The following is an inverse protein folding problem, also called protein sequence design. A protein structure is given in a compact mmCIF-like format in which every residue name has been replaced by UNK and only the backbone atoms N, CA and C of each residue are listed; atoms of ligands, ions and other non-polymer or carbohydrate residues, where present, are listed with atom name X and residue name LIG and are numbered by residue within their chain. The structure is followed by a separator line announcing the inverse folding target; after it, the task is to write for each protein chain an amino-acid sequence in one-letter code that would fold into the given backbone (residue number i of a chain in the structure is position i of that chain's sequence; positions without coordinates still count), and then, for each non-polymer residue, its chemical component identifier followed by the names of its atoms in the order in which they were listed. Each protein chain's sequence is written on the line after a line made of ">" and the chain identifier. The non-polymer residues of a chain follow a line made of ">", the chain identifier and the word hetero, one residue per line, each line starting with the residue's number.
data_IF_392038745963
#
_entry.id   IF_392038745963
#
_cell.length_a   1.000
_cell.length_b   1.000
_cell.length_c   1.000
_cell.angle_alpha   90.00
_cell.angle_beta   90.00
_cell.angle_gamma   90.00
#
_symmetry.space_group_name_H-M   'P 1'
#
loop_
_entity.id
_entity.type
_entity.pdbx_description
1 polymer ?
#
# COMPACT_ATOMS: atom_id res chain seq x y z
N UNK A 1 29.09 -7.26 -8.73
CA UNK A 1 28.23 -7.61 -7.71
C UNK A 1 27.02 -8.21 -7.90
N UNK A 2 27.26 -8.40 -9.20
CA UNK A 2 26.17 -9.62 -9.28
C UNK A 2 26.61 -11.06 -9.09
N UNK A 3 27.78 -11.39 -9.13
CA UNK A 3 28.50 -12.60 -9.10
C UNK A 3 28.35 -13.05 -7.75
N UNK A 4 27.85 -12.54 -6.85
CA UNK A 4 27.67 -13.17 -5.13
C UNK A 4 26.11 -14.21 -5.40
N UNK A 5 25.32 -13.85 -6.00
CA UNK A 5 24.08 -14.25 -5.98
C UNK A 5 24.03 -15.73 -6.51
N UNK A 6 24.90 -16.33 -6.92
CA UNK A 6 24.39 -17.88 -7.14
C UNK A 6 25.61 -18.22 -5.79
N UNK A 7 25.88 -17.91 -5.28
CA UNK A 7 27.38 -18.63 -4.44
C UNK A 7 26.62 -19.42 -3.28
N UNK A 8 25.31 -19.50 -2.43
CA UNK A 8 24.77 -20.85 -1.66
C UNK A 8 24.27 -21.70 -2.73
N UNK A 9 25.48 -22.33 -3.08
CA UNK A 9 25.26 -23.51 -3.88
C UNK A 9 24.38 -24.80 -3.04
N UNK A 10 23.74 -25.46 -2.94
CA UNK A 10 22.29 -26.50 -2.54
C UNK A 10 23.55 -27.43 -1.88
N UNK A 11 24.01 -27.96 -1.04
CA UNK A 11 24.09 -29.06 -0.18
C UNK A 11 23.99 -29.87 -0.79
N UNK A 12 24.57 -31.14 -1.62
CA UNK A 12 24.77 -32.20 -2.66
C UNK A 12 23.76 -33.22 -1.97
N UNK A 13 23.93 -33.19 -0.65
CA UNK A 13 22.87 -34.42 0.28
C UNK A 13 21.76 -34.04 0.83
N UNK A 14 21.33 -32.96 0.19
CA UNK A 14 19.59 -32.97 0.59
C UNK A 14 18.89 -33.11 -0.97
N UNK A 15 19.87 -33.23 -2.34
CA UNK A 15 19.15 -33.78 -3.15
C UNK A 15 19.11 -34.95 -3.69
N UNK A 16 18.12 -35.34 -4.27
CA UNK A 16 18.14 -36.73 -5.08
C UNK A 16 18.90 -36.80 -6.20
N UNK A 17 19.52 -37.55 -6.01
CA UNK A 17 20.94 -37.73 -7.29
C UNK A 17 20.54 -37.68 -8.69
N UNK A 18 18.86 -38.45 -8.75
CA UNK A 18 18.19 -38.88 -10.43
C UNK A 18 17.30 -37.49 -10.06
N UNK A 19 16.60 -37.47 -9.82
CA UNK A 19 16.08 -36.13 -10.35
C UNK A 19 16.94 -34.68 -10.23
N UNK A 20 17.66 -34.36 -9.27
CA UNK A 20 18.15 -32.97 -9.26
C UNK A 20 17.42 -31.86 -8.68
N UNK A 21 16.34 -32.79 -7.80
CA UNK A 21 15.76 -32.25 -6.61
C UNK A 21 15.23 -32.56 -5.27
N UNK A 22 15.48 -31.62 -4.61
CA UNK A 22 15.52 -31.57 -2.80
C UNK A 22 14.66 -33.00 -2.53
N UNK A 23 15.33 -33.36 -1.70
CA UNK A 23 14.56 -34.95 -0.91
C UNK A 23 13.35 -34.29 0.17
N UNK A 24 12.02 -35.09 -0.55
CA UNK A 24 10.85 -34.44 0.40
C UNK A 24 10.85 -35.58 1.73
N UNK A 25 11.05 -37.32 1.18
CA UNK A 25 11.27 -37.75 2.32
C UNK A 25 12.14 -38.41 2.30
N UNK A 26 13.20 -38.50 2.62
CA UNK A 26 14.75 -39.11 2.61
C UNK A 26 14.41 -40.09 3.33
N UNK A 27 14.88 -41.68 2.73
CA UNK A 27 14.97 -42.80 3.42
C UNK A 27 16.12 -43.41 3.00
N UNK A 28 16.91 -44.13 4.41
CA UNK A 28 18.40 -44.31 4.21
C UNK A 28 18.24 -46.12 3.65
N UNK A 29 18.94 -46.09 2.71
CA UNK A 29 18.75 -48.03 3.00
C UNK A 29 20.37 -48.73 3.83
N UNK A 30 20.53 -50.21 4.08
CA UNK A 30 21.77 -50.33 4.70
C UNK A 30 22.46 -50.76 4.40
N UNK A 31 23.06 -49.77 3.36
CA UNK A 31 24.19 -49.35 2.45
C UNK A 31 24.54 -48.30 3.07
N UNK A 32 24.16 -47.23 3.54
CA UNK A 32 23.87 -46.25 4.08
C UNK A 32 23.72 -44.48 3.24
N UNK A 33 23.17 -44.93 2.13
CA UNK A 33 22.76 -44.50 1.00
C UNK A 33 21.87 -43.71 0.91
N UNK A 34 21.21 -42.44 0.72
CA UNK A 34 19.95 -41.74 1.55
C UNK A 34 18.81 -41.61 -0.24
N UNK A 35 18.10 -41.88 -0.03
CA UNK A 35 17.00 -42.21 -1.31
C UNK A 35 15.60 -41.26 -0.62
N UNK A 36 14.87 -40.39 -1.96
CA UNK A 36 13.78 -40.21 -1.74
C UNK A 36 12.82 -41.26 -1.63
N UNK A 37 11.79 -41.91 -1.16
CA UNK A 37 11.15 -42.95 -0.55
C UNK A 37 10.72 -43.45 -1.74
N UNK A 38 9.56 -42.43 -2.39
CA UNK A 38 8.70 -42.78 -3.62
C UNK A 38 9.56 -43.26 -4.48
N UNK A 39 10.68 -42.55 -4.99
CA UNK A 39 11.76 -43.92 -5.83
C UNK A 39 12.04 -44.81 -5.59
N UNK A 40 12.63 -44.75 -4.81
CA UNK A 40 13.37 -46.50 -4.13
C UNK A 40 12.36 -47.21 -4.04
N UNK A 41 11.38 -46.59 -3.27
CA UNK A 41 10.27 -48.08 -3.32
C UNK A 41 9.94 -48.61 -4.76
N UNK A 42 9.35 -47.60 -5.84
CA UNK A 42 9.74 -47.81 -7.37
C UNK A 42 10.70 -48.74 -7.61
N UNK A 43 11.75 -48.58 -7.71
CA UNK A 43 12.46 -49.39 -7.54
C UNK A 43 13.08 -50.61 -7.37
N UNK A 44 12.53 -50.68 -6.14
CA UNK A 44 12.35 -52.17 -5.82
C UNK A 44 10.68 -52.96 -6.53
N UNK A 45 9.38 -52.05 -6.54
CA UNK A 45 8.40 -52.77 -7.18
C UNK A 45 8.88 -53.05 -8.82
N UNK A 46 9.75 -52.78 -9.33
CA UNK A 46 10.57 -53.01 -10.34
C UNK A 46 11.27 -54.56 -10.55
N UNK A 47 11.63 -54.71 -9.17
CA UNK A 47 12.49 -56.84 -8.91
C UNK A 47 13.86 -56.03 -8.98
N UNK A 48 14.24 -54.78 -8.91
CA UNK A 48 15.71 -54.12 -8.54
C UNK A 48 16.01 -54.32 -7.32
N UNK A 49 17.16 -55.24 -6.54
CA UNK A 49 17.02 -55.21 -4.98
C UNK A 49 18.67 -54.96 -4.91
N UNK A 50 19.03 -53.72 -5.78
CA UNK A 50 20.47 -53.18 -5.98
C UNK A 50 20.45 -52.21 -5.34
N UNK A 51 21.52 -51.55 -4.54
CA UNK A 51 21.52 -50.00 -4.56
C UNK A 51 21.88 -49.19 -5.54
N UNK A 52 21.01 -47.94 -6.05
CA UNK A 52 20.95 -47.46 -7.17
C UNK A 52 22.58 -46.84 -7.30
N UNK A 53 22.90 -46.01 -6.21
CA UNK A 53 23.93 -45.15 -6.70
C UNK A 53 25.57 -46.13 -6.65
N UNK A 54 25.68 -47.29 -5.79
CA UNK A 54 27.14 -48.02 -5.97
C UNK A 54 26.94 -49.33 -6.41
N UNK A 55 25.64 -49.47 -6.78
CA UNK A 55 25.32 -50.96 -7.94
C UNK A 55 25.43 -52.35 -6.77
N UNK A 56 25.01 -52.19 -5.37
CA UNK A 56 25.74 -53.53 -4.76
C UNK A 56 24.58 -54.36 -4.31
N UNK A 57 24.29 -55.19 -4.11
CA UNK A 57 22.96 -55.76 -3.72
C UNK A 57 22.65 -55.92 -1.95
N UNK A 58 21.70 -55.75 -2.25
CA UNK A 58 21.08 -55.37 -0.70
C UNK A 58 20.67 -56.21 -0.02
N UNK A 59 21.00 -56.53 1.39
CA UNK A 59 20.85 -57.65 2.16
C UNK A 59 19.74 -57.47 2.92
N UNK A 60 19.08 -56.17 2.78
CA UNK A 60 18.03 -55.90 3.36
C UNK A 60 16.93 -54.77 2.55
N UNK A 61 15.94 -55.18 2.13
CA UNK A 61 14.62 -54.45 1.36
C UNK A 61 14.06 -53.60 2.24
N UNK A 62 14.37 -53.49 3.50
CA UNK A 62 14.08 -52.35 4.44
C UNK A 62 14.67 -50.96 4.01
N UNK A 63 13.39 -49.92 4.49
CA UNK A 63 14.20 -48.61 3.89
C UNK A 63 13.65 -47.98 5.40
N UNK A 64 14.98 -46.82 6.21
CA UNK A 64 14.75 -46.35 7.28
C UNK A 64 14.67 -44.80 6.91
N UNK A 65 13.37 -44.36 7.58
CA UNK A 65 13.31 -42.97 7.61
C UNK A 65 14.42 -41.68 7.98
N UNK A 66 15.09 -41.29 7.77
CA UNK A 66 16.15 -40.35 8.07
C UNK A 66 15.33 -38.97 8.03
N UNK A 67 15.23 -39.22 9.71
CA UNK A 67 14.69 -37.75 9.81
C UNK A 67 15.91 -36.55 10.35
N UNK A 68 16.47 -36.81 10.50
CA UNK A 68 18.01 -35.85 10.84
C UNK A 68 18.19 -34.68 9.40
N UNK A 69 17.99 -35.65 8.40
CA UNK A 69 18.46 -35.41 6.88
C UNK A 69 17.34 -34.58 6.19
N UNK A 70 15.96 -35.17 6.48
CA UNK A 70 14.43 -34.37 6.97
C UNK A 70 14.68 -33.14 7.23
N UNK A 71 14.96 -32.63 8.24
CA UNK A 71 15.18 -31.69 9.22
C UNK A 71 16.23 -30.52 8.93
N UNK A 72 17.31 -30.98 8.44
CA UNK A 72 18.45 -30.55 8.36
C UNK A 72 18.02 -29.39 6.66
N UNK A 73 17.61 -30.65 5.83
CA UNK A 73 17.32 -29.94 4.50
C UNK A 73 16.22 -28.78 4.79
N UNK A 74 15.22 -29.32 5.19
CA UNK A 74 14.27 -28.32 5.58
C UNK A 74 14.30 -27.40 6.06
N UNK A 75 15.04 -27.03 7.08
CA UNK A 75 15.67 -25.64 8.08
C UNK A 75 16.91 -25.26 6.83
N UNK A 76 17.59 -25.89 6.16
CA UNK A 76 18.27 -25.01 4.94
C UNK A 76 17.80 -24.58 4.23
N UNK A 77 16.69 -25.06 3.69
CA UNK A 77 15.37 -24.30 2.52
C UNK A 77 14.90 -23.48 2.66
N UNK A 78 14.18 -23.46 3.89
CA UNK A 78 13.82 -22.46 4.72
C UNK A 78 14.25 -20.77 5.17
N UNK A 79 15.85 -21.13 5.60
CA UNK A 79 16.63 -20.03 5.68
C UNK A 79 17.21 -19.88 4.46
N UNK A 80 17.37 -20.18 3.78
CA UNK A 80 17.53 -19.96 2.12
C UNK A 80 16.45 -18.97 1.27
N UNK A 81 14.93 -19.63 1.96
CA UNK A 81 13.95 -18.75 1.40
C UNK A 81 13.74 -17.41 2.05
N UNK A 82 13.96 -17.44 3.50
CA UNK A 82 13.85 -16.09 4.46
C UNK A 82 14.67 -15.04 4.25
N UNK A 83 15.83 -15.66 3.31
CA UNK A 83 17.44 -15.24 3.38
C UNK A 83 16.94 -14.10 1.63
N UNK A 84 16.44 -14.78 0.70
CA UNK A 84 15.99 -14.31 -0.42
C UNK A 84 15.18 -13.23 -0.92
N UNK A 85 13.91 -13.70 0.56
CA UNK A 85 12.92 -12.99 0.46
C UNK A 85 13.35 -11.39 0.84
N UNK A 86 14.17 -11.70 2.36
CA UNK A 86 14.31 -10.02 2.81
C UNK A 86 15.52 -9.27 2.24
N UNK A 87 16.34 -9.96 1.23
CA UNK A 87 17.13 -9.53 0.12
C UNK A 87 16.32 -9.15 -0.80
N UNK A 88 15.25 -9.49 -1.58
CA UNK A 88 14.32 -8.62 -2.34
C UNK A 88 13.63 -7.77 -2.01
N UNK A 89 13.03 -7.71 -0.61
CA UNK A 89 12.74 -6.58 -0.08
C UNK A 89 13.93 -5.50 0.14
N UNK A 90 14.92 -5.80 0.57
CA UNK A 90 15.80 -4.68 0.92
C UNK A 90 16.23 -4.41 -1.01
N UNK A 91 16.64 -5.11 -1.97
CA UNK A 91 16.49 -4.59 -2.99
C UNK A 91 15.72 -3.50 -4.00
N UNK A 92 14.09 -4.14 -3.13
CA UNK A 92 12.86 -3.41 -3.94
C UNK A 92 13.18 -2.29 -3.06
N UNK A 93 13.04 -2.37 -1.54
CA UNK A 93 13.36 -0.78 -0.38
C UNK A 93 14.23 0.26 -1.42
N UNK A 94 15.29 -0.16 -1.57
CA UNK A 94 16.34 0.37 -2.19
C UNK A 94 16.07 0.64 -3.75
N UNK A 95 15.47 0.16 -4.36
CA UNK A 95 15.54 0.51 -5.81
C UNK A 95 13.86 1.66 -5.67
N UNK A 96 12.93 1.42 -5.09
CA UNK A 96 12.10 2.30 -4.36
C UNK A 96 12.54 4.14 -4.31
N UNK A 97 13.73 3.92 -3.12
CA UNK A 97 14.47 4.74 -2.83
C UNK A 97 14.78 5.68 -3.96
N UNK A 98 15.98 5.11 -4.72
CA UNK A 98 16.79 5.59 -5.81
C UNK A 98 15.58 5.94 -6.75
N UNK A 99 14.67 5.57 -7.46
CA UNK A 99 13.63 5.93 -7.95
C UNK A 99 12.95 7.56 -7.41
N UNK A 100 12.58 7.32 -6.01
CA UNK A 100 11.88 8.76 -5.60
C UNK A 100 12.71 9.59 -5.17
N UNK A 101 14.66 9.50 -5.21
CA UNK A 101 15.32 10.94 -4.96
C UNK A 101 16.13 11.34 -6.01
N UNK A 102 15.96 10.39 -7.29
CA UNK A 102 16.60 10.80 -8.47
C UNK A 102 15.59 10.78 -9.42
N UNK A 103 15.65 12.47 -9.92
CA UNK A 103 15.04 13.06 -11.05
C UNK A 103 15.31 12.29 -12.15
N UNK A 104 16.69 11.97 -12.41
CA UNK A 104 16.92 11.03 -13.57
C UNK A 104 16.24 9.97 -13.24
N UNK A 105 16.53 9.13 -12.31
CA UNK A 105 15.42 7.75 -12.40
C UNK A 105 14.06 8.15 -12.48
N UNK A 106 13.57 8.85 -12.07
CA UNK A 106 12.30 9.44 -12.25
C UNK A 106 12.06 9.45 -13.95
N UNK A 107 12.42 9.92 -14.38
CA UNK A 107 12.82 10.99 -16.21
C UNK A 107 12.66 9.10 -16.97
N UNK A 108 13.66 8.46 -16.48
CA UNK A 108 14.08 7.12 -17.04
C UNK A 108 12.79 6.53 -16.88
N UNK A 109 12.16 6.19 -15.62
CA UNK A 109 11.35 5.64 -15.22
C UNK A 109 9.69 5.69 -16.23
N UNK A 110 9.86 6.88 -16.36
CA UNK A 110 8.53 7.30 -17.65
C UNK A 110 9.37 7.23 -18.72
N UNK A 111 9.76 7.57 -19.11
CA UNK A 111 10.25 7.04 -20.59
C UNK A 111 10.33 6.29 -21.25
N UNK A 112 10.50 4.67 -19.80
CA UNK A 112 10.67 4.15 -20.39
C UNK A 112 8.98 2.72 -20.15
N UNK A 113 7.75 3.56 -19.95
CA UNK A 113 7.08 3.09 -19.64
C UNK A 113 6.54 2.68 -18.77
N UNK A 114 7.20 3.07 -17.75
CA UNK A 114 7.07 2.40 -16.28
C UNK A 114 5.52 2.93 -15.35
N UNK A 115 5.15 4.45 -15.79
CA UNK A 115 3.77 4.76 -15.36
C UNK A 115 2.62 3.65 -15.86
N UNK A 116 2.70 3.59 -17.14
CA UNK A 116 1.62 2.41 -17.88
C UNK A 116 1.44 1.69 -16.79
N UNK A 117 2.62 0.19 -16.64
CA UNK A 117 3.35 -1.04 -16.18
C UNK A 117 2.33 -0.91 -14.90
N UNK A 118 3.18 0.06 -13.90
CA UNK A 118 2.47 0.32 -12.29
C UNK A 118 1.27 1.14 -12.75
N UNK A 119 0.88 1.52 -13.13
CA UNK A 119 -1.01 2.11 -13.59
C UNK A 119 -1.82 0.57 -13.44
N UNK A 120 -1.32 -0.56 -14.48
CA UNK A 120 -1.36 -1.68 -15.09
C UNK A 120 -1.63 -2.60 -13.49
N UNK A 121 -0.30 -2.33 -13.11
CA UNK A 121 -0.50 -3.58 -11.47
C UNK A 121 -1.71 -3.15 -10.55
N UNK A 122 -2.29 -2.18 -10.69
CA UNK A 122 -2.97 -1.59 -9.97
C UNK A 122 -4.43 -2.30 -10.08
N UNK A 123 -5.20 -3.67 -10.08
CA UNK A 123 -6.62 -4.10 -10.66
C UNK A 123 -7.33 -5.28 -9.77
N UNK A 124 -8.30 -5.53 -10.16
CA UNK A 124 -8.78 -6.51 -8.87
C UNK A 124 -8.59 -7.46 -8.55
N UNK A 125 -7.06 -8.04 -8.70
CA UNK A 125 -6.34 -9.06 -8.06
C UNK A 125 -5.17 -8.16 -7.49
N UNK A 126 -5.11 -7.35 -7.33
CA UNK A 126 -3.82 -6.61 -6.28
C UNK A 126 -3.69 -6.88 -5.34
N UNK A 127 -2.67 -7.45 -4.45
CA UNK A 127 -2.93 -7.32 -2.79
C UNK A 127 -2.51 -5.98 -1.97
N UNK A 128 -3.44 -5.73 -0.82
CA UNK A 128 -2.75 -4.14 -0.21
C UNK A 128 -1.26 -4.45 -0.48
N UNK A 129 -0.65 -5.01 0.13
CA UNK A 129 1.08 -5.17 -0.50
C UNK A 129 1.30 -4.09 -1.40
N UNK A 130 1.23 -5.28 -2.33
CA UNK A 130 1.39 -4.69 -4.01
C UNK A 130 1.35 -3.28 -4.34
N UNK A 131 -0.38 -3.15 -3.97
CA UNK A 131 -0.78 -1.54 -4.36
C UNK A 131 -0.26 -0.24 -3.56
N UNK A 132 -0.08 -1.17 -2.00
CA UNK A 132 1.17 0.18 -1.42
C UNK A 132 1.95 0.44 -1.85
N UNK A 133 3.26 -0.14 -2.61
CA UNK A 133 4.30 0.09 -3.33
C UNK A 133 3.85 0.96 -4.42
N UNK A 134 3.12 0.37 -5.39
CA UNK A 134 2.99 0.73 -6.25
C UNK A 134 2.37 2.18 -6.48
N UNK A 135 1.26 2.34 -5.54
CA UNK A 135 1.59 3.62 -5.11
C UNK A 135 2.44 4.67 -4.73
N UNK A 136 2.82 4.15 -3.56
CA UNK A 136 4.20 4.81 -3.32
C UNK A 136 5.09 5.48 -3.83
N UNK A 137 5.36 4.68 -5.32
CA UNK A 137 5.71 4.71 -6.36
C UNK A 137 5.67 6.26 -7.04
N UNK A 138 4.31 5.77 -8.02
CA UNK A 138 3.19 6.83 -8.64
C UNK A 138 3.47 7.95 -8.38
N UNK A 139 3.24 8.56 -6.64
CA UNK A 139 3.20 9.72 -6.69
C UNK A 139 4.21 10.10 -6.68
N UNK A 140 5.34 9.81 -7.07
CA UNK A 140 6.54 10.51 -7.10
C UNK A 140 6.99 10.64 -8.66
N UNK A 141 6.01 10.00 -9.46
CA UNK A 141 6.32 10.29 -10.96
C UNK A 141 5.38 11.15 -11.71
N UNK A 142 5.49 11.54 -12.85
CA UNK A 142 4.57 12.52 -13.50
C UNK A 142 3.55 11.44 -14.28
N UNK A 143 2.42 11.78 -14.19
CA UNK A 143 1.52 10.89 -15.05
C UNK A 143 1.22 11.52 -16.14
N UNK A 144 1.16 10.75 -17.33
CA UNK A 144 0.59 10.98 -18.44
C UNK A 144 -0.86 11.13 -18.21
N UNK A 145 -1.72 11.17 -19.87
CA UNK A 145 -3.22 11.36 -19.64
C UNK A 145 -3.85 10.08 -19.84
N UNK A 146 -2.97 9.03 -20.30
CA UNK A 146 -3.54 7.42 -20.64
C UNK A 146 -3.53 7.15 -19.01
N UNK A 147 -2.46 7.10 -18.32
CA UNK A 147 -2.29 6.74 -17.13
C UNK A 147 -3.22 7.39 -15.60
N UNK A 148 -3.45 8.47 -15.89
CA UNK A 148 -4.63 9.43 -15.42
C UNK A 148 -6.61 8.65 -15.85
N UNK A 149 -6.14 8.74 -16.79
CA UNK A 149 -7.96 7.99 -17.21
C UNK A 149 -7.94 6.70 -16.79
N UNK A 150 -6.77 5.79 -16.44
CA UNK A 150 -6.33 4.41 -16.38
C UNK A 150 -6.63 4.06 -15.39
N UNK A 151 -6.19 4.75 -14.16
CA UNK A 151 -6.57 4.68 -12.82
C UNK A 151 -7.68 5.36 -11.97
N UNK A 152 -8.41 6.41 -12.86
CA UNK A 152 -9.67 6.97 -12.68
C UNK A 152 -10.88 5.67 -12.92
N UNK A 153 -10.69 4.76 -13.28
CA UNK A 153 -11.57 3.31 -13.36
C UNK A 153 -12.27 3.14 -12.10
N UNK A 154 -13.57 2.96 -11.65
CA UNK A 154 -13.73 2.40 -10.96
C UNK A 154 -13.53 2.10 -9.56
N UNK A 155 -12.92 0.99 -10.63
CA UNK A 155 -12.47 -0.35 -9.77
C UNK A 155 -10.94 0.00 -9.18
N UNK A 156 -10.09 0.44 -9.95
CA UNK A 156 -9.10 1.01 -9.21
C UNK A 156 -9.31 2.60 -8.46
N UNK A 157 -10.30 2.92 -7.93
CA UNK A 157 -10.43 3.99 -7.56
C UNK A 157 -11.07 3.52 -6.18
N UNK A 158 -11.68 1.99 -5.73
CA UNK A 158 -12.01 1.53 -5.27
C UNK A 158 -10.92 1.01 -4.19
N UNK A 159 -10.02 0.27 -5.17
CA UNK A 159 -8.79 -0.31 -4.58
C UNK A 159 -8.01 0.87 -3.73
N UNK A 160 -8.07 1.53 -3.84
CA UNK A 160 -7.32 2.81 -3.70
C UNK A 160 -8.12 3.45 -2.48
N UNK A 161 -8.90 3.98 -2.14
CA UNK A 161 -10.25 3.22 -1.30
C UNK A 161 -9.98 2.27 -0.24
N UNK A 162 -10.09 1.15 0.03
CA UNK A 162 -9.53 0.05 0.54
C UNK A 162 -8.28 -0.12 0.54
N UNK A 163 -6.95 0.76 0.11
CA UNK A 163 -5.73 0.98 0.55
C UNK A 163 -5.62 1.90 1.59
N UNK A 164 -6.99 3.02 1.56
CA UNK A 164 -6.34 4.20 2.27
C UNK A 164 -7.21 3.94 3.64
N UNK A 165 -7.81 2.61 3.47
CA UNK A 165 -8.95 2.75 4.74
C UNK A 165 -7.88 1.76 5.60
N UNK A 166 -7.00 0.98 5.29
CA UNK A 166 -6.54 -0.42 5.85
C UNK A 166 -5.03 0.11 6.10
N UNK A 167 -4.40 0.89 5.32
CA UNK A 167 -3.25 1.03 5.35
C UNK A 167 -2.24 1.58 6.06
N UNK A 168 -0.88 1.43 6.29
CA UNK A 168 -0.14 2.55 7.34
C UNK A 168 -0.29 3.99 6.84
N UNK A 169 -0.24 4.75 7.87
CA UNK A 169 0.17 5.71 7.80
C UNK A 169 0.77 6.95 6.75
N UNK A 170 1.91 6.18 6.12
CA UNK A 170 2.61 6.54 4.91
C UNK A 170 1.69 6.08 3.55
N UNK A 171 1.11 4.98 3.84
CA UNK A 171 0.27 4.51 2.53
C UNK A 171 -1.08 5.63 2.26
N UNK A 172 -1.66 5.80 3.77
CA UNK A 172 -2.49 6.83 3.63
C UNK A 172 -2.81 8.24 2.81
N UNK A 173 -1.05 8.13 3.35
CA UNK A 173 -0.71 9.50 2.67
C UNK A 173 -0.12 9.91 1.41
N UNK A 174 0.04 8.57 0.95
CA UNK A 174 0.36 8.39 -0.95
C UNK A 174 -0.90 8.33 -1.41
N UNK A 175 -2.10 7.70 -0.87
CA UNK A 175 -3.62 7.90 -1.57
C UNK A 175 -3.87 8.98 -1.52
N UNK A 176 -3.73 9.47 -0.73
CA UNK A 176 -4.11 11.19 -0.85
C UNK A 176 -3.69 11.90 -1.68
N UNK A 177 -2.14 11.69 -2.00
CA UNK A 177 -1.47 12.22 -2.91
C UNK A 177 -1.97 11.98 -4.53
N UNK A 178 -1.90 10.26 -4.13
CA UNK A 178 -2.49 10.03 -5.43
C UNK A 178 -4.01 10.45 -5.91
N UNK A 179 -4.59 10.54 -5.33
CA UNK A 179 -5.76 11.65 -5.39
C UNK A 179 -6.08 12.72 -5.82
N UNK A 180 -5.24 13.08 -5.24
CA UNK A 180 -5.18 14.42 -5.19
C UNK A 180 -4.64 15.04 -6.73
N UNK A 181 -3.22 14.10 -7.04
CA UNK A 181 -2.82 14.39 -8.79
C UNK A 181 -4.04 13.71 -9.80
N UNK A 182 -4.59 12.86 -9.30
CA UNK A 182 -6.16 12.41 -10.05
C UNK A 182 -6.98 13.55 -10.66
N UNK A 183 -7.29 14.44 -9.26
CA UNK A 183 -7.80 15.48 -9.11
C UNK A 183 -7.82 16.27 -9.88
N UNK A 184 -6.60 16.92 -10.49
CA UNK A 184 -5.83 17.59 -10.89
C UNK A 184 -6.86 18.28 -12.34
N UNK A 185 -6.76 17.35 -13.14
CA UNK A 185 -7.41 17.53 -14.15
C UNK A 185 -8.90 18.01 -14.46
N UNK A 186 -9.27 18.56 -15.65
CA UNK A 186 -10.05 19.60 -15.95
C UNK A 186 -11.59 18.55 -15.72
N UNK A 187 -11.40 17.46 -16.09
CA UNK A 187 -12.49 16.03 -16.76
C UNK A 187 -13.14 15.16 -15.62
N UNK A 188 -11.58 14.63 -14.73
CA UNK A 188 -11.13 13.86 -13.92
C UNK A 188 -11.94 14.34 -12.86
N UNK A 189 -12.53 15.13 -12.33
CA UNK A 189 -12.97 15.65 -10.80
C UNK A 189 -14.28 14.73 -10.61
N UNK A 190 -15.59 15.01 -11.27
CA UNK A 190 -16.64 14.27 -11.15
C UNK A 190 -16.74 12.66 -10.56
N UNK A 191 -15.83 12.26 -11.51
CA UNK A 191 -15.59 10.85 -11.66
C UNK A 191 -15.01 10.25 -10.44
N UNK A 192 -14.07 10.43 -10.30
CA UNK A 192 -13.07 10.36 -8.62
C UNK A 192 -14.12 10.20 -7.99
N UNK A 193 -14.66 12.28 -7.63
CA UNK A 193 -14.67 12.27 -5.95
C UNK A 193 -16.40 11.72 -5.84
N UNK A 194 -17.04 10.95 -7.04
CA UNK A 194 -18.55 10.46 -6.69
C UNK A 194 -18.63 9.56 -5.96
N UNK A 195 -17.82 8.63 -5.58
CA UNK A 195 -17.25 8.17 -4.73
C UNK A 195 -17.14 8.52 -3.16
N UNK A 196 -17.99 8.68 -2.83
CA UNK A 196 -18.61 8.91 -0.88
C UNK A 196 -17.67 7.92 -0.33
N UNK A 197 -16.91 6.58 -0.18
CA UNK A 197 -16.02 5.95 0.18
C UNK A 197 -14.94 6.99 0.25
N UNK A 198 -14.07 8.05 -0.28
CA UNK A 198 -13.03 8.09 -0.64
C UNK A 198 -13.21 9.52 0.81
N UNK A 199 -14.52 10.03 0.81
CA UNK A 199 -14.97 11.29 2.29
C UNK A 199 -14.63 10.64 3.37
N UNK A 200 -15.26 9.72 3.18
CA UNK A 200 -15.25 8.57 4.59
C UNK A 200 -13.89 8.26 4.98
N UNK A 201 -12.75 7.53 4.21
CA UNK A 201 -11.75 7.50 4.47
C UNK A 201 -10.28 8.57 4.63
N UNK A 202 -11.12 9.74 4.35
CA UNK A 202 -10.31 11.05 4.33
C UNK A 202 -10.65 11.52 5.92
N UNK A 203 -11.92 11.20 6.10
CA UNK A 203 -12.30 11.26 7.54
C UNK A 203 -11.70 10.82 8.96
N UNK A 204 -11.73 9.62 8.54
CA UNK A 204 -11.13 8.29 9.39
C UNK A 204 -9.60 9.14 9.36
N UNK A 205 -9.03 9.04 8.33
CA UNK A 205 -7.17 10.06 8.55
C UNK A 205 -7.27 10.99 9.53
N UNK A 206 -8.27 12.40 9.25
CA UNK A 206 -8.16 13.21 9.58
C UNK A 206 -8.45 13.46 11.13
N UNK A 207 -9.51 12.42 11.91
CA UNK A 207 -9.58 12.22 12.74
C UNK A 207 -8.61 11.36 13.94
N UNK A 208 -7.94 11.24 13.25
CA UNK A 208 -6.43 10.45 13.96
C UNK A 208 -5.34 11.71 14.26
N UNK A 209 -5.45 11.42 15.58
CA UNK A 209 -4.41 12.75 15.94
C UNK A 209 -3.19 11.97 16.62
N UNK A 210 -2.68 10.89 16.32
CA UNK A 210 -1.59 10.78 16.23
C UNK A 210 -0.53 10.72 15.36
N UNK A 211 -1.37 11.03 14.22
CA UNK A 211 -0.35 11.11 13.07
C UNK A 211 -0.62 12.83 12.35
N UNK A 212 0.09 13.80 12.68
CA UNK A 212 -0.25 15.33 12.62
C UNK A 212 -0.07 15.38 10.88
N UNK A 213 0.68 14.69 10.17
CA UNK A 213 1.22 14.48 8.73
C UNK A 213 -0.04 13.97 8.28
N UNK A 214 -0.31 12.88 8.72
CA UNK A 214 -2.07 12.49 7.86
C UNK A 214 -3.18 13.16 8.30
N UNK A 215 -3.00 13.96 9.42
CA UNK A 215 -3.80 14.91 9.69
C UNK A 215 -3.85 15.77 8.15
N UNK A 216 -2.62 16.45 8.44
CA UNK A 216 -2.51 17.49 7.28
C UNK A 216 -2.87 17.36 5.78
N UNK A 217 -1.95 15.91 5.26
CA UNK A 217 -2.78 15.48 4.03
C UNK A 217 -4.45 15.39 4.07
N UNK A 218 -4.86 14.47 4.96
CA UNK A 218 -5.86 14.59 4.45
C UNK A 218 -7.21 16.05 4.19
N UNK A 219 -6.79 17.17 5.23
CA UNK A 219 -7.08 17.82 4.73
C UNK A 219 -7.19 18.67 3.54
N UNK A 220 -6.09 18.80 3.11
CA UNK A 220 -5.26 19.05 2.32
C UNK A 220 -5.84 18.72 1.26
N UNK A 221 -6.35 17.54 0.97
CA UNK A 221 -7.27 16.73 -0.09
C UNK A 221 -8.61 17.12 0.00
N UNK A 222 -9.02 17.21 1.17
CA UNK A 222 -10.50 17.73 1.51
C UNK A 222 -11.07 18.99 1.17
N UNK A 223 -9.60 20.20 1.46
CA UNK A 223 -9.59 21.42 1.10
C UNK A 223 -9.97 21.42 -0.68
N UNK A 224 -8.99 20.85 -1.38
CA UNK A 224 -9.02 20.37 -3.20
C UNK A 224 -10.25 19.92 -3.30
N UNK A 225 -11.15 18.78 -2.73
CA UNK A 225 -12.28 18.58 -3.22
C UNK A 225 -13.44 19.56 -2.95
N UNK A 226 -13.42 20.39 -1.17
CA UNK A 226 -14.67 21.55 -1.23
C UNK A 226 -14.64 22.53 -2.42
N UNK A 227 -13.01 22.24 -2.72
CA UNK A 227 -13.02 23.67 -4.05
C UNK A 227 -13.84 23.98 -5.13
N UNK A 228 -14.38 22.84 -5.25
CA UNK A 228 -15.13 22.09 -7.03
C UNK A 228 -16.43 22.65 -6.05
N UNK A 229 -17.24 23.70 -6.62
CA UNK A 229 -18.42 24.04 -6.03
C UNK A 229 -19.95 22.74 -6.52
N UNK A 230 -19.18 21.57 -7.69
CA UNK A 230 -20.78 20.60 -7.64
C UNK A 230 -20.32 19.53 -6.70
N UNK A 231 -19.75 19.87 -5.69
CA UNK A 231 -19.60 18.38 -4.71
C UNK A 231 -19.52 18.38 -4.01
N UNK A 232 -19.37 20.19 -2.75
CA UNK A 232 -19.63 20.69 -2.06
C UNK A 232 -21.20 20.46 -1.39
N UNK A 233 -22.18 20.20 -2.05
CA UNK A 233 -23.46 19.73 -1.48
C UNK A 233 -23.78 18.09 -1.64
N UNK A 234 -22.84 16.77 -2.11
CA UNK A 234 -22.19 15.70 -1.61
C UNK A 234 -21.51 15.77 -0.90
N UNK A 235 -20.58 16.45 -0.45
CA UNK A 235 -19.58 16.67 1.24
C UNK A 235 -20.42 17.08 2.08
N UNK A 236 -21.46 17.83 2.40
CA UNK A 236 -22.39 18.33 3.27
C UNK A 236 -23.27 17.02 3.96
N UNK A 237 -23.87 16.09 2.83
CA UNK A 237 -24.68 15.47 3.02
C UNK A 237 -23.97 14.14 3.62
N UNK A 238 -22.70 13.75 3.33
CA UNK A 238 -21.90 13.05 4.15
C UNK A 238 -21.59 13.73 5.71
N UNK A 239 -22.04 14.11 6.03
CA UNK A 239 -21.67 15.03 7.49
C UNK A 239 -20.07 15.35 7.57
N UNK A 240 -19.36 15.59 6.75
CA UNK A 240 -17.80 16.20 6.97
C UNK A 240 -17.68 17.57 7.82
N UNK A 241 -19.03 18.00 7.95
CA UNK A 241 -18.71 19.23 8.48
C UNK A 241 -18.37 19.08 10.45
N UNK A 242 -19.26 18.22 11.04
CA UNK A 242 -18.99 18.21 12.33
C UNK A 242 -17.57 18.04 12.81
N UNK A 243 -16.64 17.39 11.94
CA UNK A 243 -15.75 16.73 12.39
C UNK A 243 -14.29 17.55 12.53
N UNK A 244 -14.07 18.34 10.86
CA UNK A 244 -12.69 19.32 11.37
C UNK A 244 -13.81 20.92 12.51
N UNK A 245 -14.55 20.92 12.72
CA UNK A 245 -14.96 21.50 14.10
C UNK A 245 -14.46 20.79 15.42
N UNK A 246 -15.17 19.59 15.75
CA UNK A 246 -14.50 18.94 16.72
C UNK A 246 -13.21 19.12 17.08
N UNK A 247 -12.43 19.35 16.08
CA UNK A 247 -11.21 18.85 15.77
C UNK A 247 -9.95 20.09 15.91
N UNK A 248 -10.86 21.51 15.88
CA UNK A 248 -10.10 22.88 15.69
C UNK A 248 -8.88 22.92 17.20
N UNK A 249 -9.61 23.10 18.56
CA UNK A 249 -8.21 23.04 19.60
C UNK A 249 -7.57 21.97 19.47
N UNK A 250 -7.36 20.74 18.70
CA UNK A 250 -6.34 20.39 18.99
C UNK A 250 -5.30 20.35 17.67
N UNK A 251 -5.61 21.42 16.56
CA UNK A 251 -4.67 21.22 14.92
C UNK A 251 -3.55 22.32 15.81
N UNK A 252 -2.41 21.85 14.79
CA UNK A 252 -1.00 22.68 14.53
C UNK A 252 -2.00 23.93 13.20
N UNK A 253 -0.93 25.13 13.10
CA UNK A 253 -1.32 26.50 12.45
C UNK A 253 -1.50 25.90 11.46
N UNK A 254 -1.07 25.19 10.38
CA UNK A 254 -0.91 24.53 9.17
C UNK A 254 -2.39 23.99 8.73
N UNK A 255 -3.06 23.36 9.64
CA UNK A 255 -3.79 22.09 9.33
C UNK A 255 -5.02 23.06 9.93
N UNK A 256 -4.62 24.28 10.88
CA UNK A 256 -6.11 24.84 11.18
C UNK A 256 -6.57 26.16 10.16
N UNK A 257 -5.76 25.99 9.47
CA UNK A 257 -5.73 27.50 8.24
C UNK A 257 -6.21 26.52 7.24
N UNK A 258 -6.37 25.13 6.98
CA UNK A 258 -6.61 24.78 6.20
C UNK A 258 -8.43 23.98 6.21
N UNK A 259 -8.14 23.51 7.78
CA UNK A 259 -9.79 23.09 8.78
C UNK A 259 -10.65 24.81 8.43
N UNK A 260 -10.52 25.28 8.56
CA UNK A 260 -11.02 26.69 8.66
C UNK A 260 -11.60 26.62 6.85
N UNK A 261 -10.77 27.26 6.39
CA UNK A 261 -11.21 27.29 4.81
C UNK A 261 -11.95 26.32 4.40
N UNK A 262 -12.12 24.75 5.41
CA UNK A 262 -12.63 23.92 4.50
C UNK A 262 -14.25 24.43 4.94
N UNK A 263 -14.21 25.37 6.11
CA UNK A 263 -15.45 24.82 6.93
C UNK A 263 -16.43 26.30 6.28
N UNK A 264 -15.22 27.53 5.89
CA UNK A 264 -16.00 28.09 5.20
C UNK A 264 -16.23 28.53 3.84
N UNK A 265 -16.04 26.93 3.03
CA UNK A 265 -16.11 26.78 1.66
C UNK A 265 -17.76 25.99 2.15
N UNK A 266 -17.89 25.68 2.93
CA UNK A 266 -18.92 24.27 2.60
C UNK A 266 -20.21 24.95 4.37
N UNK A 267 -19.67 26.23 4.56
CA UNK A 267 -20.95 26.80 5.87
C UNK A 267 -21.60 28.05 4.66
N UNK A 268 -20.87 28.12 3.70
CA UNK A 268 -21.72 28.94 3.18
C UNK A 268 -22.73 28.98 2.33
N UNK A 269 -22.89 26.99 2.19
CA UNK A 269 -23.78 26.77 1.01
C UNK A 269 -24.67 25.80 2.14
N UNK A 270 -24.33 25.66 3.42
CA UNK A 270 -25.69 25.45 4.77
C UNK A 270 -25.99 26.85 5.29
N UNK A 271 -25.93 28.17 5.16
CA UNK A 271 -26.37 28.91 5.63
C UNK A 271 -27.47 29.30 4.86
N UNK A 272 -27.92 28.94 3.65
CA UNK A 272 -28.87 29.16 2.67
C UNK A 272 -30.09 27.64 3.09
N UNK A 273 -29.57 26.82 3.97
CA UNK A 273 -30.67 25.72 3.88
C UNK A 273 -30.84 25.12 5.22
N UNK A 274 -30.03 25.40 6.61
CA UNK A 274 -30.03 24.94 8.01
C UNK A 274 -30.15 25.89 9.25
N UNK A 275 -31.07 26.17 9.60
CA UNK A 275 -30.88 27.23 10.84
C UNK A 275 -30.30 26.66 12.13
N UNK A 276 -29.88 25.87 12.42
CA UNK A 276 -29.35 25.03 13.70
C UNK A 276 -27.66 25.27 13.28
N UNK A 277 -27.25 25.13 11.45
CA UNK A 277 -25.92 25.28 11.37
C UNK A 277 -25.44 26.91 10.95
N UNK A 278 -26.42 27.31 11.02
CA UNK A 278 -26.08 29.12 11.34
C UNK A 278 -26.06 29.54 12.73
N UNK A 279 -26.64 28.64 13.61
CA UNK A 279 -26.71 28.71 15.29
C UNK A 279 -24.95 28.62 15.48
N UNK A 280 -24.77 27.01 15.08
CA UNK A 280 -23.35 26.82 15.04
C UNK A 280 -22.25 26.92 14.41
N UNK A 281 -22.57 27.87 12.92
CA UNK A 281 -21.72 28.45 12.35
C UNK A 281 -21.08 29.96 13.06
N UNK A 282 -22.37 30.31 13.61
CA UNK A 282 -21.74 31.60 14.32
C UNK A 282 -21.15 31.12 16.07
N UNK A 283 -21.46 30.42 16.44
CA UNK A 283 -20.84 29.78 17.70
C UNK A 283 -19.64 29.15 17.25
N UNK A 284 -19.06 28.78 15.71
CA UNK A 284 -17.89 28.86 15.71
C UNK A 284 -17.02 29.96 15.19
N UNK A 285 -17.25 30.95 15.12
CA UNK A 285 -17.30 31.82 14.56
C UNK A 285 -16.43 32.63 15.94
N UNK A 286 -17.34 32.14 16.76
CA UNK A 286 -17.17 32.68 18.66
C UNK A 286 -16.06 31.68 19.01
N UNK A 287 -15.80 30.92 18.89
CA UNK A 287 -14.68 29.93 19.84
C UNK A 287 -13.69 30.34 18.81
N UNK A 288 -13.20 30.31 17.33
CA UNK A 288 -12.36 30.86 16.52
C UNK A 288 -11.99 32.12 17.18
N UNK A 289 -13.08 33.11 17.58
CA UNK A 289 -12.18 34.52 18.14
C UNK A 289 -11.53 34.51 19.35
N UNK A 290 -11.77 33.26 20.19
CA UNK A 290 -11.90 33.07 21.30
C UNK A 290 -10.50 31.99 21.58
N UNK A 291 -10.00 31.11 20.65
CA UNK A 291 -9.11 30.46 20.30
C UNK A 291 -7.89 30.30 19.46
N UNK A 292 -7.82 31.34 18.29
CA UNK A 292 -7.43 32.04 17.44
C UNK A 292 -6.83 33.47 17.59
N UNK A 293 -5.74 33.80 17.48
CA UNK A 293 -4.72 35.06 17.57
C UNK A 293 -5.55 36.00 16.58
N UNK A 294 -6.38 37.11 16.86
CA UNK A 294 -6.98 38.29 16.53
C UNK A 294 -6.58 38.64 14.35
N UNK A 295 -5.35 38.26 14.49
CA UNK A 295 -4.62 38.18 13.21
C UNK A 295 -4.75 37.21 12.42
N UNK A 296 -4.79 35.86 12.66
CA UNK A 296 -5.08 34.88 11.98
C UNK A 296 -6.57 34.95 11.33
N UNK A 297 -7.30 35.07 12.06
CA UNK A 297 -8.89 34.96 12.03
C UNK A 297 -9.34 36.14 10.73
N UNK A 298 -9.04 37.11 12.09
CA UNK A 298 -9.38 38.58 11.06
C UNK A 298 -8.72 38.17 9.52
N UNK A 299 -7.70 38.32 9.23
CA UNK A 299 -7.08 38.60 8.00
C UNK A 299 -7.45 37.32 6.82
N UNK A 300 -8.03 36.33 7.01
CA UNK A 300 -8.02 35.16 6.49
C UNK A 300 -9.23 34.84 6.21
N UNK A 301 -10.19 34.63 7.55
CA UNK A 301 -11.87 34.44 7.23
C UNK A 301 -12.48 35.26 6.95
N UNK A 302 -12.78 35.68 5.95
CA UNK A 302 -14.07 36.32 5.66
C UNK A 302 -15.03 36.15 5.98
N UNK A 303 -15.31 35.20 7.34
CA UNK A 303 -16.59 34.44 7.46
C UNK A 303 -17.57 35.67 7.93
N UNK A 304 -17.17 36.54 8.75
CA UNK A 304 -18.18 37.37 9.01
C UNK A 304 -18.88 38.21 8.08
N UNK A 305 -18.74 38.40 6.86
CA UNK A 305 -19.17 38.95 5.79
C UNK A 305 -20.71 37.75 5.40
N UNK A 306 -20.32 36.61 5.34
CA UNK A 306 -20.92 35.57 4.64
C UNK A 306 -22.32 34.57 5.66
N UNK A 307 -21.99 35.09 6.79
CA UNK A 307 -23.21 34.37 7.50
C UNK A 307 -24.09 35.80 8.58
N UNK A 308 -23.34 36.90 8.01
CA UNK A 308 -24.70 38.04 8.51
C UNK A 308 -25.89 37.88 7.49
#
# INVERSE_FOLDING_TARGET
>A
MIEELDSIETPPVFIFPISLEPMQDPVTLCTGQTYERSNILKWFSLGHFTCPTIMQVLWDDSVTPSSTLYQLSYSWFSQKYEAIKKRSEDVQGRLKQVVITHDFAKKTVVENGGVSFLSGLLGNFTTHAVGSDVIGILVNLELNSDAISNLIQPTKISLIVDILNEGSIDTKMNCTKLIEMLIEGKDSKAEVVSSLSILVGLLRLVKDKRYPNGVLSGLRLLKKICSDEGLRSSVVSIGVVPQPVEMLPTLNAESLELALHILELLLVIQSGCNPLLKQRSAELLKLCSLNCTDTIFNSKCKLTIAIR
#
